data_IF_073553860489
#
_entry.id   IF_073553860489
#
_cell.length_a   1.000
_cell.length_b   1.000
_cell.length_c   1.000
_cell.angle_alpha   90.00
_cell.angle_beta   90.00
_cell.angle_gamma   90.00
#
_symmetry.space_group_name_H-M   'P 1'
#
loop_
_entity.id
_entity.type
_entity.pdbx_description
1 polymer ?
#
# COMPACT_ATOMS: atom_id res chain seq x y z
N UNK A 1 -9.71 14.63 20.30
CA UNK A 1 -8.24 14.52 19.34
C UNK A 1 -7.28 14.22 19.14
N UNK A 2 -7.44 12.62 18.37
CA UNK A 2 -6.03 11.79 18.25
C UNK A 2 -5.74 12.79 17.12
N UNK A 3 -4.84 13.69 17.19
CA UNK A 3 -3.70 13.97 15.49
C UNK A 3 -3.00 12.83 15.09
N UNK A 4 -4.20 12.34 13.96
CA UNK A 4 -3.25 11.19 12.78
C UNK A 4 -2.58 12.45 12.30
N UNK A 5 -1.61 12.34 12.82
CA UNK A 5 -0.18 12.87 11.70
C UNK A 5 -0.07 11.92 10.64
N UNK A 6 -0.11 12.78 9.41
CA UNK A 6 0.34 11.16 8.34
C UNK A 6 1.84 11.57 8.16
N UNK A 7 2.58 10.72 8.75
CA UNK A 7 4.11 10.24 9.03
C UNK A 7 4.94 9.94 7.72
N UNK A 8 5.09 10.71 7.16
CA UNK A 8 5.78 10.96 5.68
C UNK A 8 7.05 10.38 5.55
N UNK A 9 7.21 9.05 5.43
CA UNK A 9 8.50 8.51 5.02
C UNK A 9 9.17 9.01 4.83
N UNK A 10 10.67 9.00 5.10
CA UNK A 10 12.71 9.85 4.48
C UNK A 10 12.68 9.39 3.60
N UNK A 11 13.11 10.71 2.69
CA UNK A 11 13.76 10.13 1.10
C UNK A 11 14.39 8.79 1.23
N UNK A 12 15.55 8.86 2.01
CA UNK A 12 16.57 7.55 1.76
C UNK A 12 15.51 6.22 2.24
N UNK A 13 14.53 6.26 2.89
CA UNK A 13 13.68 4.74 3.05
C UNK A 13 12.73 4.93 1.87
N UNK A 14 12.75 5.85 0.85
CA UNK A 14 11.81 5.91 0.10
C UNK A 14 12.85 5.44 -1.28
N UNK A 15 14.27 6.10 -1.52
CA UNK A 15 15.29 4.97 -2.45
C UNK A 15 15.54 3.68 -1.73
N UNK A 16 15.63 3.42 -0.78
CA UNK A 16 15.83 1.88 -0.30
C UNK A 16 14.52 1.17 -0.85
N UNK A 17 13.39 1.46 -1.02
CA UNK A 17 12.57 0.58 -1.22
C UNK A 17 12.34 0.31 -2.53
N UNK A 18 12.85 1.75 -3.72
CA UNK A 18 12.41 1.30 -4.84
C UNK A 18 13.84 0.63 -5.42
N UNK A 19 15.29 0.57 -4.56
CA UNK A 19 16.42 0.08 -5.02
C UNK A 19 16.00 -1.58 -4.76
N UNK A 20 15.76 -2.00 -3.31
CA UNK A 20 15.29 -3.43 -3.17
C UNK A 20 14.04 -3.69 -4.28
N UNK A 21 13.03 -3.27 -4.80
CA UNK A 21 12.10 -3.68 -5.65
C UNK A 21 12.99 -3.68 -7.47
N UNK A 22 13.37 -2.95 -6.88
CA UNK A 22 14.33 -2.60 -8.96
C UNK A 22 15.22 -4.20 -8.84
N UNK A 23 15.91 -4.12 -7.57
CA UNK A 23 17.06 -5.35 -7.40
C UNK A 23 16.30 -6.88 -7.16
N UNK A 24 15.15 -7.09 -6.56
CA UNK A 24 14.30 -8.46 -6.65
C UNK A 24 13.78 -8.66 -8.42
N UNK A 25 12.99 -7.45 -8.82
CA UNK A 25 12.55 -7.86 -9.99
C UNK A 25 14.04 -8.03 -10.83
N UNK A 26 15.13 -7.62 -10.80
CA UNK A 26 16.27 -8.05 -11.91
C UNK A 26 16.68 -9.02 -11.55
N UNK A 27 17.08 -9.72 -10.17
CA UNK A 27 17.50 -10.94 -9.62
C UNK A 27 16.80 -12.21 -10.45
N UNK A 28 15.66 -11.87 -10.16
CA UNK A 28 14.03 -12.88 -10.66
C UNK A 28 14.40 -13.32 -11.97
N UNK A 29 14.32 -12.16 -12.91
CA UNK A 29 14.47 -11.64 -14.30
C UNK A 29 15.90 -12.60 -14.68
N UNK A 30 16.91 -12.32 -14.00
CA UNK A 30 18.09 -12.67 -15.00
C UNK A 30 17.76 -14.06 -13.99
N UNK A 31 17.39 -14.70 -13.01
CA UNK A 31 17.11 -16.18 -12.62
C UNK A 31 16.54 -16.82 -13.96
N UNK A 32 15.63 -16.42 -14.45
CA UNK A 32 14.71 -17.14 -15.60
C UNK A 32 15.93 -16.90 -16.33
N UNK A 33 15.92 -16.25 -17.19
CA UNK A 33 16.92 -15.95 -18.25
C UNK A 33 18.18 -17.39 -18.31
N UNK A 34 18.70 -17.18 -17.18
CA UNK A 34 19.83 -17.90 -16.92
C UNK A 34 18.95 -19.78 -16.59
N UNK A 35 17.87 -19.67 -16.58
CA UNK A 35 17.71 -21.27 -16.46
C UNK A 35 17.57 -22.27 -17.83
N UNK A 36 18.28 -23.22 -17.41
CA UNK A 36 18.37 -24.23 -18.53
C UNK A 36 16.87 -24.91 -18.80
N UNK A 37 16.18 -24.46 -19.49
CA UNK A 37 14.40 -24.62 -19.71
C UNK A 37 14.19 -23.98 -21.22
N UNK A 38 12.79 -24.89 -21.94
CA UNK A 38 12.45 -23.89 -23.18
C UNK A 38 11.73 -22.93 -22.81
N UNK A 39 12.17 -21.77 -23.82
CA UNK A 39 11.66 -20.37 -23.86
C UNK A 39 10.11 -20.90 -23.40
N UNK A 40 9.15 -21.61 -23.80
CA UNK A 40 7.85 -21.58 -23.26
C UNK A 40 7.57 -21.49 -22.25
N UNK A 41 8.46 -22.29 -20.97
CA UNK A 41 8.97 -22.41 -19.86
C UNK A 41 8.86 -21.01 -18.98
N UNK A 42 10.00 -20.47 -19.72
CA UNK A 42 10.48 -19.28 -19.54
C UNK A 42 9.55 -17.64 -19.69
N UNK A 43 8.41 -18.08 -20.33
CA UNK A 43 7.69 -17.49 -21.06
C UNK A 43 5.98 -17.02 -19.75
N UNK A 44 5.91 -18.69 -19.24
CA UNK A 44 4.95 -18.77 -18.18
C UNK A 44 5.18 -18.39 -16.99
N UNK A 45 6.54 -18.44 -16.57
CA UNK A 45 7.16 -18.14 -15.25
C UNK A 45 7.25 -16.09 -15.42
N UNK A 46 7.82 -15.83 -16.39
CA UNK A 46 7.40 -14.64 -16.52
C UNK A 46 6.10 -13.46 -16.51
N UNK A 47 5.12 -14.84 -17.27
CA UNK A 47 3.94 -13.79 -17.08
C UNK A 47 3.29 -14.18 -15.70
N UNK A 48 3.75 -15.11 -14.64
CA UNK A 48 3.10 -15.50 -13.65
C UNK A 48 3.88 -14.27 -12.73
N UNK A 49 5.44 -13.83 -12.38
CA UNK A 49 6.08 -13.12 -11.83
C UNK A 49 5.12 -11.21 -12.49
N UNK A 50 4.89 -11.02 -13.28
CA UNK A 50 4.72 -9.84 -13.99
C UNK A 50 3.33 -9.51 -13.32
N UNK A 51 2.04 -11.09 -13.19
CA UNK A 51 0.78 -10.88 -12.34
C UNK A 51 0.98 -10.97 -11.26
N UNK A 52 2.06 -11.55 -11.05
CA UNK A 52 2.27 -11.52 -9.16
C UNK A 52 2.54 -10.00 -8.85
N UNK A 53 3.58 -8.84 -9.47
CA UNK A 53 3.69 -7.86 -9.06
C UNK A 53 2.32 -6.72 -9.04
N UNK A 54 1.94 -6.73 -9.82
CA UNK A 54 0.67 -6.55 -10.39
C UNK A 54 -0.41 -6.51 -9.55
N UNK A 55 -0.63 -7.92 -9.26
CA UNK A 55 -1.46 -7.89 -8.45
C UNK A 55 -1.00 -7.51 -6.73
N UNK A 56 0.02 -7.65 -6.04
CA UNK A 56 0.90 -7.08 -5.20
C UNK A 56 0.47 -5.72 -5.38
N UNK A 57 0.83 -4.70 -6.19
CA UNK A 57 0.48 -3.31 -6.52
C UNK A 57 -1.46 -3.21 -5.77
N UNK A 58 -2.10 -3.65 -6.51
CA UNK A 58 -3.21 -3.46 -6.18
C UNK A 58 -3.80 -3.86 -5.43
N UNK A 59 -3.80 -5.02 -4.16
CA UNK A 59 -3.69 -5.32 -3.31
C UNK A 59 -2.98 -4.06 -2.04
N UNK A 60 -2.15 -3.56 -2.23
CA UNK A 60 -1.05 -2.68 -1.11
C UNK A 60 -2.30 -1.14 -1.64
N UNK A 61 -2.93 -1.08 -3.08
CA UNK A 61 -3.12 0.46 -3.50
C UNK A 61 -4.88 0.21 -2.59
N UNK A 62 -5.71 -1.20 -2.77
CA UNK A 62 -6.89 -1.51 -2.17
C UNK A 62 -6.56 -1.20 -0.26
N UNK A 63 -5.65 -1.67 0.12
CA UNK A 63 -5.50 -1.64 1.15
C UNK A 63 -5.22 -0.12 2.18
N UNK A 64 -4.59 0.18 1.60
CA UNK A 64 -4.20 1.82 1.68
C UNK A 64 -5.27 2.78 1.77
N UNK A 65 -6.13 1.90 0.24
CA UNK A 65 -7.30 3.17 0.33
C UNK A 65 -8.71 2.91 1.01
N UNK A 66 -8.85 1.84 1.94
CA UNK A 66 -9.14 1.20 3.32
C UNK A 66 -8.87 2.05 4.09
N UNK A 67 -7.41 2.10 4.95
CA UNK A 67 -7.26 2.52 5.58
C UNK A 67 -7.27 3.65 5.43
N UNK A 68 -7.58 4.67 4.36
CA UNK A 68 -7.58 6.19 4.26
C UNK A 68 -9.12 6.35 4.71
N UNK A 69 -9.86 5.53 3.92
CA UNK A 69 -11.59 5.50 4.50
C UNK A 69 -12.36 5.17 5.73
N UNK A 70 -10.92 4.09 6.90
CA UNK A 70 -11.41 4.32 7.71
C UNK A 70 -11.29 5.85 8.59
N UNK A 71 -10.13 5.91 8.49
CA UNK A 71 -9.32 7.53 9.27
C UNK A 71 -10.18 9.10 9.02
N UNK A 72 -11.32 8.62 7.63
CA UNK A 72 -12.12 10.11 7.40
C UNK A 72 -13.53 9.41 8.01
N UNK A 73 -13.90 8.76 8.06
CA UNK A 73 -14.92 8.04 8.93
C UNK A 73 -14.87 8.16 10.30
N UNK A 74 -14.01 8.11 11.30
CA UNK A 74 -13.57 8.19 12.50
C UNK A 74 -13.42 9.96 13.09
N UNK A 75 -13.22 10.53 11.98
CA UNK A 75 -13.03 12.18 11.75
C UNK A 75 -14.35 12.28 11.77
N UNK A 76 -15.61 12.19 10.69
CA UNK A 76 -16.61 12.66 10.64
C UNK A 76 -18.16 12.30 11.80
N UNK A 77 -17.31 11.00 12.19
CA UNK A 77 -18.13 10.64 13.64
C UNK A 77 -17.39 11.73 14.86
N UNK A 78 -16.34 11.80 14.79
CA UNK A 78 -15.95 12.83 16.06
C UNK A 78 -16.68 13.85 15.97
N UNK A 79 -16.67 14.51 14.94
CA UNK A 79 -17.71 15.80 14.47
C UNK A 79 -18.95 16.06 14.85
N UNK A 80 -19.17 14.92 14.14
CA UNK A 80 -20.82 14.68 14.80
C UNK A 80 -21.03 14.24 16.28
N UNK A 81 -20.13 13.54 17.18
CA UNK A 81 -20.42 13.10 18.28
C UNK A 81 -20.45 14.90 19.21
N UNK A 82 -18.94 15.38 18.70
CA UNK A 82 -18.94 16.98 19.11
C UNK A 82 -20.27 17.68 18.83
N UNK A 83 -20.49 17.85 17.87
CA UNK A 83 -22.01 18.49 17.64
C UNK A 83 -23.06 17.94 18.58
N UNK A 84 -23.34 16.60 18.80
CA UNK A 84 -24.19 16.07 19.33
C UNK A 84 -24.47 16.50 20.94
N UNK A 85 -23.26 16.45 21.62
CA UNK A 85 -22.81 16.95 22.82
C UNK A 85 -22.88 18.58 23.41
N UNK A 86 -22.70 19.16 22.17
CA UNK A 86 -22.81 20.39 21.98
C UNK A 86 -24.47 20.77 22.04
N UNK A 87 -25.11 20.65 21.65
CA UNK A 87 -26.65 20.65 21.38
C UNK A 87 -27.00 20.23 22.63
N UNK A 88 -27.02 19.34 23.21
CA UNK A 88 -27.21 18.41 24.67
C UNK A 88 -26.61 19.36 26.06
N UNK A 89 -25.59 20.42 25.69
CA UNK A 89 -25.34 20.29 26.75
C UNK A 89 -26.06 21.26 28.16
N UNK A 90 -26.52 20.41 29.00
CA UNK A 90 -27.48 21.33 29.71
C UNK A 90 -26.83 22.27 31.28
N UNK A 91 -25.88 22.60 30.80
CA UNK A 91 -24.90 24.11 31.49
C UNK A 91 -25.34 25.39 30.92
N UNK A 92 -26.46 25.93 30.42
CA UNK A 92 -26.95 27.30 30.03
C UNK A 92 -28.22 27.26 31.05
#
# INVERSE_FOLDING_TARGET
MKTIVAQKDTNAWIFQVWASFIMAISSMTVGIFYLPVDNWIKGYMGMGLVFTIGSSFSLAKTLRDQKEAENILARVDEARVEKILAEHSPLK
#
